data_IF_424107024995
#
_entry.id   IF_424107024995
#
_cell.length_a   1.000
_cell.length_b   1.000
_cell.length_c   1.000
_cell.angle_alpha   90.00
_cell.angle_beta   90.00
_cell.angle_gamma   90.00
#
_symmetry.space_group_name_H-M   'P 1'
#
loop_
_entity.id
_entity.type
_entity.pdbx_description
1 polymer ?
#
# COMPACT_ATOMS: atom_id res chain seq x y z
N UNK A 1 18.48 22.68 5.98
CA UNK A 1 19.32 21.53 6.37
C UNK A 1 18.44 20.06 5.54
N UNK A 2 18.66 20.43 4.46
CA UNK A 2 17.59 18.87 3.45
C UNK A 2 17.69 17.70 4.01
N UNK A 3 16.66 16.75 5.27
CA UNK A 3 17.03 16.23 6.31
C UNK A 3 17.13 14.80 5.01
N UNK A 4 17.85 14.20 4.07
CA UNK A 4 18.42 13.03 3.57
C UNK A 4 17.67 11.82 3.68
N UNK A 5 16.97 11.17 2.79
CA UNK A 5 16.04 9.94 3.29
C UNK A 5 17.42 8.80 3.61
N UNK A 6 17.22 8.40 4.96
CA UNK A 6 17.97 7.35 5.86
C UNK A 6 18.61 5.82 4.65
N UNK A 7 17.32 5.77 3.65
CA UNK A 7 17.75 5.20 2.99
C UNK A 7 18.04 5.44 1.45
N UNK A 8 18.67 6.58 0.99
CA UNK A 8 19.38 7.21 0.00
C UNK A 8 20.35 6.47 -0.48
N UNK A 9 21.33 6.13 0.47
CA UNK A 9 22.25 5.47 -0.16
C UNK A 9 22.19 4.10 -0.85
N UNK A 10 21.39 3.27 -0.01
CA UNK A 10 20.87 1.65 -0.84
C UNK A 10 20.29 1.98 -1.75
N UNK A 11 19.02 2.84 -1.51
CA UNK A 11 18.30 2.99 -3.04
C UNK A 11 18.88 3.07 -4.13
N UNK A 12 20.00 4.27 -4.37
CA UNK A 12 21.08 4.66 -4.93
C UNK A 12 21.29 3.55 -5.91
N UNK A 13 21.76 2.43 -5.22
CA UNK A 13 22.63 1.55 -5.84
C UNK A 13 21.72 0.62 -6.57
N UNK A 14 20.41 0.61 -6.50
CA UNK A 14 19.17 0.04 -7.29
C UNK A 14 19.09 0.80 -8.85
N UNK A 15 18.83 0.16 -9.90
CA UNK A 15 18.74 0.42 -11.02
C UNK A 15 17.25 0.86 -11.38
N UNK A 16 17.06 1.77 -11.38
CA UNK A 16 15.20 2.24 -11.46
C UNK A 16 15.28 2.92 -12.48
N UNK A 17 14.34 2.23 -13.71
CA UNK A 17 13.41 2.73 -14.59
C UNK A 17 12.40 3.31 -14.12
N UNK A 18 11.76 4.03 -15.29
CA UNK A 18 10.22 4.23 -15.50
C UNK A 18 9.48 4.47 -16.77
N UNK A 19 8.07 3.91 -15.99
CA UNK A 19 7.56 3.52 -17.22
C UNK A 19 5.60 4.31 -17.37
N UNK A 20 5.12 3.69 -18.44
CA UNK A 20 3.59 4.10 -18.13
C UNK A 20 2.86 2.63 -19.02
N UNK A 21 1.94 2.58 -19.06
CA UNK A 21 0.60 1.70 -19.80
C UNK A 21 -0.72 2.07 -19.50
N UNK A 22 -1.64 2.33 -20.73
CA UNK A 22 -2.77 2.52 -20.51
C UNK A 22 -4.05 1.39 -20.32
N UNK A 23 -4.28 1.09 -19.01
CA UNK A 23 -5.56 0.26 -18.51
C UNK A 23 -7.16 0.97 -18.04
N UNK A 24 -8.05 1.03 -18.01
CA UNK A 24 -8.88 1.05 -17.84
C UNK A 24 -9.24 2.69 -18.12
N UNK A 25 -8.90 3.24 -19.25
CA UNK A 25 -8.93 4.71 -19.72
C UNK A 25 -8.00 5.61 -18.97
N UNK A 26 -7.54 5.00 -18.14
CA UNK A 26 -5.93 5.70 -18.05
C UNK A 26 -4.94 5.39 -17.89
N UNK A 27 -3.86 6.44 -17.67
CA UNK A 27 -2.66 5.99 -17.53
C UNK A 27 -1.81 5.70 -16.54
N UNK A 28 -1.29 4.61 -16.55
CA UNK A 28 -0.62 3.71 -15.19
C UNK A 28 0.60 4.33 -15.14
N UNK A 29 1.33 4.97 -14.18
CA UNK A 29 2.78 5.17 -14.16
C UNK A 29 3.64 4.40 -13.47
N UNK A 30 4.42 4.16 -13.16
CA UNK A 30 4.92 2.62 -12.57
C UNK A 30 6.67 2.59 -12.86
N UNK A 31 7.69 2.51 -11.57
CA UNK A 31 8.67 2.31 -11.44
C UNK A 31 9.14 1.07 -11.35
N UNK A 32 10.50 0.18 -12.20
CA UNK A 32 11.04 -0.74 -12.22
C UNK A 32 12.55 -1.00 -11.38
N UNK A 33 12.53 -1.03 -10.05
CA UNK A 33 13.46 -1.43 -9.34
C UNK A 33 14.63 -2.92 -9.00
N UNK A 34 15.83 -2.71 -9.61
CA UNK A 34 16.39 -4.01 -9.25
C UNK A 34 16.77 -4.89 -10.90
N UNK A 35 17.32 -5.75 -10.78
CA UNK A 35 17.93 -6.91 -12.03
C UNK A 35 16.76 -7.45 -13.01
N UNK A 36 16.83 -6.86 -14.26
CA UNK A 36 16.02 -7.89 -15.03
C UNK A 36 16.28 -8.85 -15.43
N UNK A 37 17.22 -9.75 -14.99
CA UNK A 37 17.44 -11.20 -14.37
C UNK A 37 17.40 -11.62 -13.04
N UNK A 38 16.65 -11.01 -12.26
CA UNK A 38 16.02 -11.27 -11.01
C UNK A 38 15.55 -12.77 -10.73
N UNK A 39 15.27 -12.96 -9.89
CA UNK A 39 14.90 -14.50 -9.48
C UNK A 39 13.19 -14.10 -9.25
N UNK A 40 13.24 -13.16 -8.49
CA UNK A 40 11.63 -12.89 -7.96
C UNK A 40 11.35 -11.53 -8.28
N UNK A 41 10.22 -11.19 -8.85
CA UNK A 41 9.73 -10.76 -9.35
C UNK A 41 8.28 -10.39 -8.42
N UNK A 42 8.62 -8.85 -7.66
CA UNK A 42 6.93 -8.19 -6.64
C UNK A 42 6.64 -7.40 -7.28
N UNK A 43 5.32 -7.35 -7.48
CA UNK A 43 4.07 -6.19 -8.18
C UNK A 43 3.42 -5.75 -6.55
N UNK A 44 3.85 -4.10 -6.66
CA UNK A 44 3.01 -3.27 -5.94
C UNK A 44 1.88 -2.93 -5.85
N UNK A 45 1.27 -2.93 -4.30
CA UNK A 45 -0.60 -1.93 -4.69
C UNK A 45 0.15 -1.34 -3.14
N UNK A 46 0.69 0.39 -3.15
CA UNK A 46 0.40 1.10 -2.19
C UNK A 46 -0.62 1.48 -1.39
N UNK A 47 -0.41 2.31 0.07
CA UNK A 47 -1.71 2.66 1.05
C UNK A 47 -2.29 3.75 -0.10
N UNK A 48 -3.46 4.16 0.68
CA UNK A 48 -4.68 5.40 0.52
C UNK A 48 -3.25 6.10 -0.08
N UNK A 49 -3.73 7.30 -0.27
CA UNK A 49 -2.92 8.18 -1.04
C UNK A 49 -1.46 8.25 -0.81
N UNK A 50 -0.93 6.90 -1.00
CA UNK A 50 0.10 7.11 -1.11
C UNK A 50 0.73 6.85 -2.80
N UNK A 51 1.95 6.21 -2.87
CA UNK A 51 2.93 6.51 -4.34
C UNK A 51 4.03 5.57 -4.02
N UNK A 52 4.77 5.41 -5.70
CA UNK A 52 5.65 4.45 -5.67
C UNK A 52 7.11 4.47 -4.36
N UNK A 53 7.45 5.67 -3.76
CA UNK A 53 8.41 6.28 -2.92
C UNK A 53 7.93 5.81 -1.61
N UNK A 54 6.72 5.32 -1.21
CA UNK A 54 6.40 5.20 0.24
C UNK A 54 7.02 3.86 0.65
N UNK A 55 7.18 2.85 -0.62
CA UNK A 55 7.32 1.46 -0.54
C UNK A 55 9.02 1.06 -1.09
N UNK A 56 10.00 2.37 -1.06
CA UNK A 56 11.11 2.45 -1.76
C UNK A 56 12.28 2.27 -0.52
N UNK A 57 11.93 2.27 0.85
CA UNK A 57 12.42 2.01 2.36
C UNK A 57 12.61 0.49 2.38
N UNK A 58 11.58 -0.33 2.29
CA UNK A 58 11.88 -1.97 1.65
C UNK A 58 12.23 -2.28 0.43
N UNK A 59 12.46 -1.66 -0.64
CA UNK A 59 13.20 -1.87 -1.31
C UNK A 59 14.52 -1.74 -1.29
N UNK A 60 14.97 -0.81 -1.20
CA UNK A 60 16.16 -0.25 -0.61
C UNK A 60 17.11 -1.70 0.42
N UNK A 61 16.71 -2.34 0.71
CA UNK A 61 16.92 -3.76 1.22
C UNK A 61 16.93 -4.97 0.67
N UNK A 62 16.15 -4.92 -0.10
CA UNK A 62 16.03 -5.86 -1.36
C UNK A 62 16.69 -5.82 -2.72
N UNK A 63 17.98 -5.17 -2.89
CA UNK A 63 18.47 -5.30 -3.98
C UNK A 63 18.63 -5.73 -5.19
N UNK A 64 18.39 -7.34 -4.51
CA UNK A 64 18.39 -9.02 -5.45
C UNK A 64 17.12 -9.10 -5.97
N UNK A 65 16.19 -8.15 -5.84
CA UNK A 65 14.76 -8.30 -6.15
C UNK A 65 14.33 -7.44 -7.57
N UNK A 66 13.54 -7.95 -8.70
CA UNK A 66 13.00 -6.64 -9.16
C UNK A 66 11.37 -6.41 -8.56
N UNK A 67 11.20 -5.20 -8.43
CA UNK A 67 10.24 -4.59 -7.89
C UNK A 67 9.57 -4.04 -9.03
N UNK A 68 8.55 -4.28 -9.60
CA UNK A 68 7.12 -2.80 -10.41
C UNK A 68 5.83 -2.44 -9.34
N UNK A 69 6.43 -1.45 -9.16
CA UNK A 69 5.82 -0.43 -7.99
C UNK A 69 4.78 0.70 -9.12
N UNK A 70 3.83 0.62 -9.51
CA UNK A 70 3.01 1.31 -9.84
C UNK A 70 1.85 2.74 -9.19
N UNK A 71 2.17 3.53 -9.28
CA UNK A 71 1.24 4.99 -8.30
C UNK A 71 0.00 3.97 -8.85
N UNK A 72 -1.28 4.03 -7.68
CA UNK A 72 -2.66 3.78 -8.07
C UNK A 72 -3.17 4.64 -8.78
N UNK A 73 -3.87 4.33 -9.73
CA UNK A 73 -4.97 5.09 -10.40
C UNK A 73 -5.60 6.02 -9.86
N UNK A 74 -5.26 7.21 -10.17
CA UNK A 74 -5.61 8.95 -9.48
C UNK A 74 -4.84 9.38 -8.86
N UNK A 75 -3.61 8.56 -8.04
CA UNK A 75 -2.71 8.79 -7.28
C UNK A 75 -1.05 9.03 -7.90
N UNK A 76 -0.63 10.05 -7.27
CA UNK A 76 1.01 9.45 -7.74
C UNK A 76 1.20 10.68 -8.89
N UNK A 77 1.69 9.87 -9.95
CA UNK A 77 1.27 10.27 -11.64
C UNK A 77 0.73 9.55 -12.45
N UNK A 78 0.00 8.88 -11.86
CA UNK A 78 -0.95 8.09 -12.71
C UNK A 78 -2.35 8.97 -12.62
N UNK A 79 -2.76 9.07 -13.80
CA UNK A 79 -4.16 9.47 -13.86
C UNK A 79 -5.34 8.79 -13.48
N UNK A 80 -6.46 9.08 -13.44
CA UNK A 80 -8.02 8.52 -13.10
C UNK A 80 -7.85 7.37 -13.67
N UNK A 81 -9.06 6.21 -13.35
CA UNK A 81 -9.71 5.93 -14.36
C UNK A 81 -10.85 6.57 -14.77
N UNK A 82 -10.97 6.02 -16.25
CA UNK A 82 -12.23 6.62 -17.03
C UNK A 82 -13.49 5.78 -17.30
N UNK A 83 -13.13 4.20 -17.56
CA UNK A 83 -13.44 3.11 -17.86
C UNK A 83 -14.00 2.20 -16.42
N UNK A 84 -13.57 2.49 -15.50
CA UNK A 84 -14.12 2.06 -14.10
C UNK A 84 -14.17 3.41 -13.01
N UNK A 85 -15.07 2.84 -11.93
CA UNK A 85 -15.15 3.48 -10.83
C UNK A 85 -13.73 3.23 -10.45
N UNK A 86 -13.54 4.35 -9.12
CA UNK A 86 -12.59 3.91 -7.77
C UNK A 86 -13.31 2.82 -6.82
N UNK A 87 -13.65 1.93 -6.80
CA UNK A 87 -13.97 0.90 -5.95
C UNK A 87 -12.98 -0.27 -5.84
N UNK A 88 -13.20 -1.28 -4.26
CA UNK A 88 -12.14 -2.13 -4.91
C UNK A 88 -12.37 -3.21 -6.07
N UNK A 89 -13.61 -3.21 -6.04
CA UNK A 89 -13.52 -3.69 -7.50
C UNK A 89 -12.90 -3.04 -8.88
N UNK A 90 -12.83 -2.24 -9.01
CA UNK A 90 -12.45 -1.11 -9.88
C UNK A 90 -10.38 -1.11 -10.12
N UNK A 91 -10.43 -1.44 -8.61
CA UNK A 91 -8.98 -1.54 -8.74
C UNK A 91 -8.52 -2.64 -8.99
N UNK A 92 -9.38 -3.49 -7.91
CA UNK A 92 -8.74 -4.95 -8.46
C UNK A 92 -8.77 -5.33 -9.93
N UNK A 93 -9.61 -4.88 -10.71
CA UNK A 93 -9.46 -5.47 -12.10
C UNK A 93 -8.55 -4.45 -12.82
N UNK A 94 -8.70 -2.98 -12.41
CA UNK A 94 -6.65 -2.73 -12.77
C UNK A 94 -5.68 -3.30 -12.82
N UNK A 95 -5.61 -3.85 -11.09
CA UNK A 95 -4.34 -4.65 -11.42
C UNK A 95 -3.81 -6.00 -11.52
N UNK A 96 -5.72 -6.67 -11.91
CA UNK A 96 -5.21 -8.00 -12.74
C UNK A 96 -4.50 -7.13 -14.02
N UNK A 97 -5.26 -6.65 -15.10
CA UNK A 97 -4.67 -5.70 -16.40
C UNK A 97 -3.26 -5.76 -15.82
N UNK A 98 -3.07 -5.02 -15.08
CA UNK A 98 -1.62 -4.07 -15.04
C UNK A 98 -1.04 -5.02 -15.04
N UNK A 99 -0.95 -6.32 -14.14
CA UNK A 99 0.20 -7.45 -13.47
C UNK A 99 -0.17 -8.04 -14.94
N UNK A 100 -1.22 -8.67 -15.66
CA UNK A 100 -0.83 -9.47 -17.48
C UNK A 100 -0.23 -8.63 -18.08
N UNK A 101 -0.12 -7.19 -18.40
CA UNK A 101 0.72 -6.20 -19.30
C UNK A 101 1.88 -5.90 -19.11
N UNK A 102 2.42 -6.15 -17.82
CA UNK A 102 3.76 -6.31 -17.19
C UNK A 102 4.39 -7.31 -16.60
N UNK A 103 3.84 -8.03 -16.68
CA UNK A 103 4.58 -9.28 -16.23
C UNK A 103 3.57 -10.56 -16.49
N UNK A 104 3.42 -10.96 -17.15
CA UNK A 104 2.69 -12.05 -18.73
C UNK A 104 3.17 -13.63 -17.72
N UNK A 105 2.14 -14.10 -17.67
CA UNK A 105 2.56 -15.62 -16.99
C UNK A 105 2.49 -15.85 -15.52
N UNK A 106 2.13 -15.13 -14.63
CA UNK A 106 1.27 -15.28 -13.50
C UNK A 106 2.60 -15.71 -12.10
N UNK A 107 3.82 -15.14 -12.65
CA UNK A 107 4.71 -15.50 -11.96
C UNK A 107 5.63 -14.64 -10.97
N UNK A 108 4.99 -13.42 -10.55
CA UNK A 108 5.31 -12.38 -10.20
C UNK A 108 4.06 -12.27 -9.03
N UNK A 109 5.06 -12.19 -8.06
CA UNK A 109 4.51 -12.39 -6.24
C UNK A 109 3.59 -10.80 -6.54
N UNK A 110 2.60 -10.75 -5.84
CA UNK A 110 1.68 -9.77 -5.48
C UNK A 110 1.97 -8.92 -3.65
N UNK A 111 2.26 -8.16 -3.77
CA UNK A 111 2.59 -6.96 -2.61
C UNK A 111 1.21 -6.09 -2.19
N UNK A 112 0.60 -5.98 -1.39
CA UNK A 112 0.09 -5.20 -1.14
C UNK A 112 0.36 -4.51 0.39
N UNK A 113 0.54 -3.35 0.86
CA UNK A 113 0.00 -2.08 1.58
C UNK A 113 -0.59 -1.41 2.37
N UNK A 114 -1.41 -2.21 3.41
CA UNK A 114 -2.62 -1.25 3.95
C UNK A 114 -3.62 -1.37 3.05
N UNK A 115 -4.31 -0.15 2.75
CA UNK A 115 -5.49 0.00 1.19
C UNK A 115 -4.81 -1.04 0.00
N UNK A 116 -3.95 -1.01 -0.28
CA UNK A 116 -3.41 -2.40 -1.61
C UNK A 116 -2.99 -3.51 -0.99
N UNK A 117 -3.57 -3.89 0.27
CA UNK A 117 -3.77 -5.13 0.57
C UNK A 117 -5.24 -5.24 0.46
N UNK A 118 -6.41 -4.62 0.67
CA UNK A 118 -7.43 -4.94 0.14
C UNK A 118 -7.69 -5.24 -1.37
N UNK A 119 -7.08 -3.94 -2.21
CA UNK A 119 -6.82 -4.17 -3.45
C UNK A 119 -6.20 -5.62 -4.11
N UNK A 120 -5.03 -5.78 -3.40
CA UNK A 120 -4.28 -6.82 -3.99
C UNK A 120 -4.91 -8.21 -3.45
N UNK A 121 -5.69 -8.54 -2.19
CA UNK A 121 -6.56 -9.57 -2.01
C UNK A 121 -7.79 -9.56 -2.57
N UNK A 122 -8.61 -9.01 -3.12
CA UNK A 122 -9.70 -8.92 -4.29
C UNK A 122 -9.48 -9.14 -5.57
N UNK A 123 -8.07 -8.02 -6.29
CA UNK A 123 -7.68 -9.31 -7.68
C UNK A 123 -7.31 -11.16 -7.16
N UNK A 124 -6.87 -10.99 -6.37
CA UNK A 124 -6.04 -12.33 -6.35
C UNK A 124 -7.53 -13.55 -5.71
N UNK A 125 -8.07 -13.25 -5.37
CA UNK A 125 -9.68 -13.86 -4.65
C UNK A 125 -10.67 -13.61 -5.88
N UNK A 126 -10.53 -12.96 -7.20
CA UNK A 126 -11.07 -12.86 -8.09
C UNK A 126 -10.38 -13.81 -9.30
N UNK A 127 -8.51 -14.16 -9.09
CA UNK A 127 -8.53 -15.18 -10.03
C UNK A 127 -6.98 -14.96 -10.46
N UNK A 128 -6.41 -13.44 -9.93
CA UNK A 128 -5.19 -12.84 -10.55
C UNK A 128 -4.32 -14.18 -9.81
N UNK A 129 -3.11 -14.35 -10.76
CA UNK A 129 -2.76 -15.62 -10.79
C UNK A 129 -1.53 -15.29 -9.87
N UNK A 130 -1.18 -15.72 -9.32
CA UNK A 130 0.48 -15.85 -8.69
C UNK A 130 1.22 -16.53 -8.08
N UNK A 131 2.20 -16.95 -7.57
CA UNK A 131 3.39 -17.97 -6.69
C UNK A 131 2.86 -17.86 -5.39
N UNK A 132 2.58 -16.43 -5.06
CA UNK A 132 2.66 -15.66 -3.40
C UNK A 132 1.53 -15.00 -3.58
N UNK A 133 1.18 -14.40 -2.62
CA UNK A 133 0.69 -12.67 -1.71
C UNK A 133 1.40 -12.14 -0.44
N UNK A 134 2.00 -10.84 -0.13
CA UNK A 134 2.38 -10.72 0.66
C UNK A 134 1.73 -9.58 0.94
N UNK A 135 1.06 -9.02 2.34
CA UNK A 135 0.63 -8.38 2.75
C UNK A 135 0.92 -7.41 4.21
N UNK A 136 1.50 -6.02 3.95
CA UNK A 136 1.89 -5.15 4.67
C UNK A 136 1.01 -4.12 5.45
N UNK A 137 0.85 -4.21 6.78
CA UNK A 137 -0.22 -3.67 7.55
C UNK A 137 -1.35 -4.06 6.96
N UNK A 138 -1.49 -4.89 6.70
CA UNK A 138 -2.97 -5.69 6.23
C UNK A 138 -4.28 -4.97 6.91
N UNK A 139 -5.30 -4.27 6.17
CA UNK A 139 -6.64 -4.16 6.92
C UNK A 139 -7.29 -4.63 7.09
N UNK A 140 -7.29 -5.97 8.34
CA UNK A 140 -8.07 -7.25 8.47
C UNK A 140 -9.36 -6.81 8.94
N UNK A 141 -9.95 -5.77 9.63
CA UNK A 141 -11.06 -5.16 9.81
C UNK A 141 -11.09 -3.85 9.38
N UNK A 142 -12.61 -3.75 8.30
CA UNK A 142 -13.51 -2.44 7.92
C UNK A 142 -13.40 -1.34 8.90
N UNK A 143 -13.09 0.08 8.01
CA UNK A 143 -12.86 1.07 8.69
C UNK A 143 -14.37 1.53 9.53
N UNK A 144 -15.20 1.04 9.13
CA UNK A 144 -16.50 1.41 9.54
C UNK A 144 -16.86 0.42 11.12
N UNK A 145 -15.88 -0.61 11.25
CA UNK A 145 -15.74 -1.51 12.35
C UNK A 145 -14.29 -1.41 13.34
N UNK A 146 -14.19 -0.56 13.23
CA UNK A 146 -12.54 -0.10 13.88
C UNK A 146 -12.78 0.43 15.29
N UNK A 147 -11.92 0.54 15.84
CA UNK A 147 -11.92 0.18 17.58
C UNK A 147 -12.18 1.71 17.99
N UNK A 148 -11.89 2.73 17.27
CA UNK A 148 -12.18 3.95 17.46
C UNK A 148 -13.64 4.87 16.61
N UNK A 149 -14.73 4.75 17.05
CA UNK A 149 -15.99 5.16 16.76
C UNK A 149 -16.08 6.46 16.24
N UNK A 150 -15.70 7.41 16.97
CA UNK A 150 -15.53 8.71 17.54
C UNK A 150 -14.99 9.19 16.18
N UNK A 151 -13.49 9.05 15.92
CA UNK A 151 -12.46 9.11 15.16
C UNK A 151 -13.02 8.90 13.66
N UNK A 152 -13.49 7.75 13.72
CA UNK A 152 -13.87 7.39 12.49
C UNK A 152 -15.28 8.13 11.86
N UNK A 153 -15.98 8.84 12.63
CA UNK A 153 -17.07 9.46 11.98
C UNK A 153 -16.54 10.80 11.94
N UNK A 154 -15.68 11.47 12.86
CA UNK A 154 -14.70 12.81 12.32
C UNK A 154 -14.39 12.80 10.89
N UNK A 155 -13.69 11.40 10.67
CA UNK A 155 -12.52 11.23 9.42
C UNK A 155 -13.80 10.93 8.20
N UNK A 156 -15.43 10.47 8.16
CA UNK A 156 -16.21 10.61 7.60
C UNK A 156 -16.68 11.77 7.17
N UNK A 157 -17.32 12.93 8.43
CA UNK A 157 -17.67 14.20 8.15
C UNK A 157 -16.56 14.82 7.05
N UNK A 158 -15.27 14.60 7.36
CA UNK A 158 -14.19 15.75 6.98
C UNK A 158 -14.18 14.92 5.66
N UNK A 159 -14.39 13.90 5.10
CA UNK A 159 -14.21 13.25 3.80
C UNK A 159 -15.87 14.22 2.61
N UNK A 160 -16.85 13.90 3.31
CA UNK A 160 -18.05 14.17 3.01
C UNK A 160 -18.39 15.32 3.18
N UNK A 161 -17.74 16.48 3.48
CA UNK A 161 -17.69 18.21 3.76
C UNK A 161 -16.81 18.12 2.35
N UNK A 162 -15.45 17.77 1.92
CA UNK A 162 -14.44 17.97 0.82
C UNK A 162 -15.79 18.15 -0.33
N UNK A 163 -16.52 16.42 -0.42
CA UNK A 163 -17.01 16.38 -1.39
C UNK A 163 -18.13 17.14 -1.64
N UNK A 164 -18.76 18.02 -0.44
CA UNK A 164 -19.78 18.44 -0.60
C UNK A 164 -19.34 20.51 -1.31
N UNK A 165 -18.23 20.64 -0.76
CA UNK A 165 -16.98 22.07 -1.47
C UNK A 165 -17.46 22.07 -2.88
N UNK A 166 -17.24 22.95 -3.52
CA UNK A 166 -16.36 23.66 -4.79
C UNK A 166 -15.31 22.19 -4.73
N UNK A 167 -14.96 22.29 -5.88
CA UNK A 167 -13.99 21.27 -6.81
C UNK A 167 -12.61 21.86 -5.75
N UNK A 168 -12.17 22.85 -6.14
CA UNK A 168 -10.72 23.66 -5.36
C UNK A 168 -11.02 23.56 -3.89
N UNK A 169 -12.12 24.00 -3.75
CA UNK A 169 -12.14 23.89 -2.23
C UNK A 169 -11.99 22.91 -1.32
N UNK A 170 -12.98 21.80 -2.06
CA UNK A 170 -12.11 20.79 -1.64
C UNK A 170 -11.34 19.78 -1.56
N UNK A 171 -10.34 20.13 -3.10
CA UNK A 171 -8.98 19.44 -2.72
C UNK A 171 -7.93 20.71 -2.05
N UNK A 172 -8.72 21.74 -2.29
CA UNK A 172 -7.80 22.81 -0.69
C UNK A 172 -7.82 22.11 0.54
N UNK A 173 -8.54 21.65 1.23
CA UNK A 173 -9.14 20.73 2.19
C UNK A 173 -8.18 19.52 2.16
N UNK A 174 -8.21 18.70 1.67
CA UNK A 174 -8.11 17.67 1.57
C UNK A 174 -6.58 17.27 1.50
N UNK A 175 -5.54 18.46 0.69
CA UNK A 175 -4.42 18.50 0.60
C UNK A 175 -3.96 19.68 1.54
N UNK A 176 -4.63 19.99 2.95
CA UNK A 176 -4.27 20.77 3.98
C UNK A 176 -3.10 20.32 4.62
N UNK A 177 -1.64 20.95 5.08
CA UNK A 177 -0.53 20.58 5.15
C UNK A 177 -0.86 20.85 6.95
N UNK A 178 -1.73 20.91 7.66
CA UNK A 178 -1.76 20.86 9.07
C UNK A 178 -2.57 19.56 9.18
N UNK A 179 -3.64 19.18 8.36
CA UNK A 179 -4.58 18.05 8.37
C UNK A 179 -3.15 16.91 8.13
N UNK A 180 -2.35 17.08 7.38
CA UNK A 180 -1.86 16.36 6.67
C UNK A 180 -0.78 16.05 8.05
N UNK A 181 -0.06 17.05 8.75
CA UNK A 181 0.70 16.89 9.53
C UNK A 181 0.26 15.84 10.75
N UNK A 182 -1.08 16.50 11.40
CA UNK A 182 -1.60 15.68 12.04
C UNK A 182 -1.59 14.20 12.29
N UNK A 183 -1.97 14.14 11.03
CA UNK A 183 -1.99 12.80 10.17
C UNK A 183 -0.63 11.86 10.26
N UNK A 184 0.09 12.79 10.10
CA UNK A 184 1.54 12.06 10.05
C UNK A 184 1.72 11.87 11.72
N UNK A 185 1.84 12.76 12.34
CA UNK A 185 1.85 12.68 13.74
C UNK A 185 1.59 11.42 14.65
N UNK A 186 0.41 11.26 13.95
CA UNK A 186 -0.81 10.54 14.63
C UNK A 186 -0.21 8.43 14.67
N UNK A 187 -0.14 8.41 12.96
CA UNK A 187 0.78 7.51 12.52
C UNK A 187 2.29 7.16 12.81
N UNK A 188 2.89 7.92 12.62
CA UNK A 188 4.33 7.46 13.41
C UNK A 188 4.65 7.61 14.76
N UNK A 189 5.15 6.14 15.08
CA UNK A 189 5.27 5.85 16.18
C UNK A 189 7.13 5.58 16.94
N UNK A 190 7.78 5.69 15.87
CA UNK A 190 9.21 5.91 16.60
C UNK A 190 9.71 7.48 16.98
N UNK A 191 10.06 6.64 18.00
CA UNK A 191 11.12 7.67 18.97
C UNK A 191 12.40 8.40 18.33
N UNK A 192 12.94 7.83 17.11
CA UNK A 192 14.02 8.77 16.39
C UNK A 192 13.78 9.82 15.37
N UNK A 193 13.87 11.23 16.37
CA UNK A 193 13.92 12.02 16.21
C UNK A 193 14.24 12.62 14.54
N UNK A 194 15.10 12.17 13.99
CA UNK A 194 15.81 12.21 12.80
C UNK A 194 14.46 11.12 11.47
N UNK A 195 14.69 9.99 12.12
CA UNK A 195 14.05 9.88 11.53
C UNK A 195 12.45 9.90 11.34
N UNK A 196 11.55 10.37 12.33
CA UNK A 196 10.22 10.95 12.84
C UNK A 196 10.36 12.25 11.64
N UNK A 197 11.12 13.06 11.80
CA UNK A 197 11.31 14.43 10.67
C UNK A 197 11.44 13.79 9.40
N UNK A 198 12.02 12.94 8.90
CA UNK A 198 11.85 12.42 7.65
C UNK A 198 10.79 11.94 6.95
N UNK A 199 10.22 11.28 8.24
CA UNK A 199 8.16 10.38 7.57
C UNK A 199 7.51 11.91 7.76
N UNK A 200 7.81 12.37 8.79
CA UNK A 200 6.41 13.79 8.53
C UNK A 200 6.54 14.52 6.73
N UNK A 201 8.08 14.80 6.66
CA UNK A 201 8.29 15.51 4.97
C UNK A 201 7.98 14.81 3.94
N UNK A 202 7.83 13.17 4.07
CA UNK A 202 7.80 12.35 3.23
C UNK A 202 6.05 12.29 3.08
N UNK A 203 5.43 12.57 4.27
CA UNK A 203 3.87 12.93 4.00
C UNK A 203 3.56 14.12 3.58
N UNK A 204 4.32 15.27 3.63
CA UNK A 204 3.92 16.57 3.00
C UNK A 204 4.20 16.52 2.15
N UNK A 205 5.19 15.90 1.34
CA UNK A 205 5.99 15.90 0.02
C UNK A 205 4.68 14.68 -1.04
N UNK A 206 4.58 13.71 -0.60
CA UNK A 206 3.72 13.16 -1.13
C UNK A 206 2.21 12.38 -1.12
N UNK A 207 1.73 12.42 0.27
CA UNK A 207 0.48 12.71 0.93
C UNK A 207 -0.69 13.25 0.23
N UNK A 208 -0.99 14.43 -0.60
CA UNK A 208 -1.53 15.04 -1.82
C UNK A 208 -1.44 15.43 -2.35
N UNK A 209 -0.66 14.55 -3.34
CA UNK A 209 -0.37 13.81 -4.91
C UNK A 209 -1.57 12.92 -5.71
N UNK A 210 -2.84 13.89 -5.40
CA UNK A 210 -3.75 13.24 -5.93
C UNK A 210 -4.85 13.86 -7.57
N UNK A 211 -4.70 13.12 -8.16
CA UNK A 211 -5.58 14.05 -9.68
C UNK A 211 -6.79 14.95 -8.71
N UNK A 212 -7.49 13.87 -8.15
CA UNK A 212 -9.01 15.36 -8.04
C UNK A 212 -8.97 14.69 -6.52
N UNK A 213 -10.44 15.45 -6.31
CA UNK A 213 -10.65 15.68 -5.23
C UNK A 213 -12.20 14.15 -4.83
N UNK A 214 -12.51 14.00 -5.69
CA UNK A 214 -13.47 12.95 -5.97
C UNK A 214 -12.69 11.24 -6.30
N UNK A 215 -11.84 11.38 -7.03
CA UNK A 215 -10.71 10.12 -6.74
C UNK A 215 -10.40 9.91 -5.31
N UNK A 216 -9.95 10.83 -4.45
CA UNK A 216 -9.74 10.82 -2.96
C UNK A 216 -10.75 10.16 -2.05
N UNK A 217 -11.74 11.00 -2.48
CA UNK A 217 -13.60 10.52 -1.71
C UNK A 217 -13.81 9.26 -2.30
N UNK A 218 -13.41 8.84 -3.21
CA UNK A 218 -13.97 7.49 -3.69
C UNK A 218 -12.85 6.64 -3.53
N UNK A 219 -11.44 7.15 -3.71
CA UNK A 219 -10.57 5.82 -3.34
C UNK A 219 -10.60 5.75 -1.06
N UNK A 220 -11.29 7.13 -0.49
CA UNK A 220 -11.28 6.72 1.12
C UNK A 220 -12.76 5.81 1.69
N UNK A 221 -13.64 5.81 0.47
CA UNK A 221 -14.51 4.69 0.78
C UNK A 221 -14.42 3.48 0.13
N UNK A 222 -13.45 3.33 -1.12
CA UNK A 222 -13.27 1.51 -0.98
C UNK A 222 -12.31 1.14 0.20
N UNK A 223 -11.69 2.60 0.13
CA UNK A 223 -10.58 1.92 1.75
C UNK A 223 -11.36 1.64 3.10
N UNK A 224 -12.62 2.20 3.54
CA UNK A 224 -13.58 1.95 4.29
C UNK A 224 -14.60 0.65 4.54
N UNK A 225 -14.46 0.12 3.22
CA UNK A 225 -16.20 -0.19 2.55
C UNK A 225 -15.81 -1.81 3.09
N UNK A 226 -14.70 -2.56 3.29
CA UNK A 226 -14.59 -3.84 3.30
C UNK A 226 -13.12 -3.93 3.82
N UNK A 227 -12.66 -4.96 4.25
CA UNK A 227 -10.80 -5.70 4.79
C UNK A 227 -11.02 -6.98 4.10
N UNK A 228 -9.47 -7.17 4.52
CA UNK A 228 -8.96 -8.63 3.30
C UNK A 228 -9.83 -9.89 4.46
N UNK A 229 -10.28 -9.96 5.36
CA UNK A 229 -10.84 -11.07 5.59
C UNK A 229 -12.03 -11.30 5.00
N UNK A 230 -12.85 -10.15 4.92
CA UNK A 230 -13.90 -10.51 3.23
C UNK A 230 -13.24 -11.50 1.99
N UNK A 231 -12.45 -11.55 1.67
CA UNK A 231 -11.53 -12.47 0.54
C UNK A 231 -10.91 -13.87 0.94
N UNK A 232 -10.44 -13.45 2.01
CA UNK A 232 -9.63 -14.47 2.84
C UNK A 232 -9.74 -16.12 2.54
N UNK A 233 -11.67 -16.35 2.67
CA UNK A 233 -12.09 -17.68 1.79
C UNK A 233 -12.03 -18.06 0.51
N UNK A 234 -11.16 -17.07 -0.11
CA UNK A 234 -11.19 -17.37 -2.01
C UNK A 234 -9.48 -17.29 -2.27
N UNK A 235 -8.52 -16.73 -0.82
CA UNK A 235 -7.25 -16.71 -1.38
C UNK A 235 -6.71 -18.06 -0.73
N UNK A 236 -6.24 -19.00 -2.22
CA UNK A 236 -5.38 -20.23 -1.44
C UNK A 236 -4.07 -20.05 -2.06
N UNK A 237 -3.51 -19.05 -2.43
CA UNK A 237 -1.89 -18.82 -2.12
C UNK A 237 -1.14 -18.65 -1.78
N UNK A 238 0.15 -19.36 -1.25
CA UNK A 238 0.75 -18.76 0.15
C UNK A 238 0.56 -17.64 0.62
N UNK A 239 0.82 -17.35 1.70
CA UNK A 239 0.36 -15.37 2.18
C UNK A 239 1.29 -15.16 3.52
N UNK A 240 1.67 -14.14 3.09
CA UNK A 240 2.66 -13.74 4.29
C UNK A 240 2.33 -12.25 4.96
N UNK A 241 1.61 -12.24 6.11
CA UNK A 241 1.08 -11.20 6.39
C UNK A 241 2.49 -11.00 7.20
N UNK A 242 2.58 -9.21 6.92
CA UNK A 242 3.76 -8.44 8.18
C UNK A 242 3.26 -7.29 8.63
N UNK A 243 2.75 -7.43 10.24
CA UNK A 243 1.71 -7.04 10.95
C UNK A 243 2.56 -6.33 12.16
N UNK A 244 2.01 -5.03 12.68
CA UNK A 244 2.57 -3.96 13.87
C UNK A 244 2.25 -4.41 14.64
N UNK A 245 2.59 -4.88 16.35
CA UNK A 245 1.72 -4.76 17.48
C UNK A 245 1.37 -3.22 17.69
N UNK A 246 1.49 -2.22 17.49
CA UNK A 246 1.03 -0.77 17.84
C UNK A 246 0.58 -0.56 17.09
N UNK A 247 -0.31 -1.01 15.73
CA UNK A 247 -0.95 -0.54 14.36
C UNK A 247 -2.45 -0.22 15.42
N UNK A 248 -2.63 1.70 14.95
CA UNK A 248 -3.83 1.71 15.63
C UNK A 248 -5.16 1.92 14.68
N UNK A 249 -4.69 1.56 13.16
CA UNK A 249 -5.74 1.44 12.34
C UNK A 249 -6.31 -0.07 11.96
N UNK A 250 -5.60 -0.79 12.66
CA UNK A 250 -5.47 -2.89 11.92
C UNK A 250 -5.00 -3.20 13.74
N UNK A 251 -5.91 -3.68 14.94
CA UNK A 251 -5.50 -4.05 15.49
C UNK A 251 -4.50 -5.46 15.74
N UNK A 252 -3.87 -5.81 16.26
CA UNK A 252 -3.09 -7.01 16.22
C UNK A 252 -3.65 -8.29 16.61
N UNK A 253 -4.92 -8.19 17.39
CA UNK A 253 -5.95 -9.04 17.39
C UNK A 253 -6.55 -9.71 16.06
N UNK A 254 -7.12 -8.48 15.12
CA UNK A 254 -7.97 -8.52 13.90
C UNK A 254 -6.23 -9.79 13.14
N UNK A 255 -5.61 -9.41 13.00
CA UNK A 255 -4.54 -10.10 12.23
C UNK A 255 -4.05 -11.70 12.50
N UNK A 256 -4.21 -12.03 13.86
CA UNK A 256 -4.51 -13.22 14.16
C UNK A 256 -5.76 -13.97 14.03
N UNK A 257 -6.49 -13.42 13.68
CA UNK A 257 -7.95 -13.13 12.85
C UNK A 257 -7.87 -13.68 11.69
N UNK A 258 -7.39 -12.76 11.00
CA UNK A 258 -6.85 -12.82 9.51
C UNK A 258 -6.27 -14.08 8.92
N UNK A 259 -5.04 -14.45 9.76
CA UNK A 259 -4.16 -15.39 9.47
C UNK A 259 -4.67 -16.76 9.60
N UNK A 260 -5.41 -17.03 10.38
CA UNK A 260 -6.74 -18.18 11.25
C UNK A 260 -7.58 -18.24 9.75
N UNK A 261 -8.28 -17.44 9.05
CA UNK A 261 -9.12 -17.29 8.19
C UNK A 261 -8.53 -17.60 6.84
N UNK A 262 -7.15 -17.08 6.84
CA UNK A 262 -6.07 -17.60 5.05
C UNK A 262 -5.75 -19.29 5.27
N UNK A 263 -6.44 -19.98 3.64
CA UNK A 263 -5.56 -21.80 4.07
C UNK A 263 -4.18 -21.36 4.51
N UNK A 264 -3.29 -20.47 3.70
CA UNK A 264 -2.29 -20.92 3.74
C UNK A 264 -1.32 -19.53 4.34
N UNK A 265 -1.18 -19.58 5.51
CA UNK A 265 -1.00 -17.93 6.23
C UNK A 265 0.45 -18.30 7.03
N UNK A 266 1.07 -17.27 6.80
CA UNK A 266 2.07 -16.83 7.89
C UNK A 266 1.84 -15.38 8.46
N UNK A 267 1.66 -15.61 9.90
CA UNK A 267 2.10 -13.75 10.57
C UNK A 267 3.61 -13.57 10.89
N UNK A 268 4.03 -12.46 10.56
CA UNK A 268 5.24 -11.99 11.39
C UNK A 268 4.95 -11.02 11.75
N UNK A 269 4.78 -10.48 12.97
CA UNK A 269 4.63 -9.80 14.40
C UNK A 269 5.74 -8.73 14.73
N UNK A 270 5.63 -7.83 13.86
CA UNK A 270 6.82 -6.56 14.44
C UNK A 270 6.69 -5.60 15.60
N UNK A 271 7.31 -5.66 16.87
CA UNK A 271 7.16 -5.51 18.00
C UNK A 271 7.71 -3.66 17.56
N UNK A 272 7.16 -2.71 18.41
CA UNK A 272 7.62 -1.52 18.74
C UNK A 272 6.97 -0.61 17.84
N UNK A 273 6.16 -0.85 16.70
CA UNK A 273 6.36 -0.18 15.56
C UNK A 273 4.60 -0.03 14.99
N UNK A 274 4.25 0.55 14.62
CA UNK A 274 2.48 1.20 14.33
C UNK A 274 2.90 1.08 12.67
N UNK A 275 1.41 1.69 11.86
CA UNK A 275 0.96 1.93 10.38
C UNK A 275 2.41 1.81 9.27
N UNK A 276 3.04 2.21 9.87
CA UNK A 276 4.28 3.24 9.26
C UNK A 276 5.76 2.08 9.04
N UNK A 277 5.56 0.38 9.05
CA UNK A 277 6.54 -0.65 9.30
C UNK A 277 7.30 -0.32 7.58
N UNK A 278 7.21 0.49 6.68
CA UNK A 278 7.65 0.19 5.40
C UNK A 278 8.66 1.83 5.83
N UNK A 279 8.48 2.57 6.95
CA UNK A 279 9.14 3.86 6.84
C UNK A 279 10.14 3.24 8.42
N UNK A 280 9.65 3.22 9.37
CA UNK A 280 10.06 2.32 10.79
C UNK A 280 11.09 1.72 10.76
N UNK A 281 10.86 0.47 10.00
CA UNK A 281 11.68 -0.81 10.57
C UNK A 281 11.40 -1.62 9.25
N UNK A 282 11.74 -1.47 7.90
CA UNK A 282 11.66 -1.71 6.68
C UNK A 282 12.61 -2.65 6.35
N UNK A 283 13.88 -3.04 7.32
CA UNK A 283 14.75 -4.16 7.08
C UNK A 283 14.36 -5.23 7.57
N UNK A 284 13.72 -5.19 8.75
CA UNK A 284 13.09 -6.51 9.56
C UNK A 284 11.55 -6.83 8.22
N UNK A 285 10.59 -6.05 7.38
CA UNK A 285 9.73 -6.16 6.46
C UNK A 285 10.48 -7.35 5.22
N UNK A 286 11.45 -6.53 5.20
CA UNK A 286 12.81 -6.80 4.07
C UNK A 286 13.16 -8.53 4.33
N UNK A 287 12.93 -8.46 5.58
CA UNK A 287 13.79 -9.89 6.23
C UNK A 287 13.08 -11.36 6.07
N UNK A 288 11.28 -10.48 6.25
CA UNK A 288 10.39 -11.32 6.34
C UNK A 288 9.85 -11.75 5.06
N UNK A 289 9.97 -10.77 3.99
CA UNK A 289 9.70 -11.09 2.49
C UNK A 289 10.77 -12.20 2.13
N UNK A 290 12.17 -11.84 2.71
CA UNK A 290 13.32 -12.79 2.06
C UNK A 290 13.22 -14.16 2.52
N UNK A 291 12.18 -14.31 3.67
CA UNK A 291 12.47 -15.69 4.20
C UNK A 291 11.40 -16.14 3.48
N UNK A 292 10.16 -15.56 3.01
CA UNK A 292 9.29 -15.83 2.01
C UNK A 292 9.51 -16.57 0.96
N UNK A 293 10.07 -15.89 0.37
CA UNK A 293 10.74 -16.28 -0.93
C UNK A 293 11.57 -17.51 -0.86
N UNK A 294 12.60 -17.98 0.25
CA UNK A 294 13.00 -19.04 0.70
C UNK A 294 11.96 -20.32 1.12
N UNK A 295 10.93 -19.94 1.32
CA UNK A 295 9.78 -20.74 1.50
C UNK A 295 8.92 -21.15 0.63
N UNK A 296 8.37 -20.20 -0.36
CA UNK A 296 7.68 -20.14 -1.82
C UNK A 296 8.88 -21.14 -2.94
N UNK A 297 10.07 -21.48 -2.60
CA UNK A 297 11.38 -21.96 -3.04
C UNK A 297 11.37 -23.43 -2.73
N UNK A 298 10.70 -23.68 -1.94
CA UNK A 298 10.54 -25.15 -1.59
C UNK A 298 9.54 -26.01 -1.43
N UNK A 299 8.51 -25.21 -2.14
CA UNK A 299 7.13 -25.97 -2.52
C UNK A 299 7.26 -26.02 -3.61
#
# INVERSE_FOLDING_TARGET
MTTQSPYAELLAAIETTNHSVEILGGTTRYWVYGPSDARDTVIIAHGYRGEHHGIEPIIAYLPEVRFISPDLPGFGESTPLTDAVHSIEGYAEWLRMFVDAVAPGGRAIILGHSFGSIVTAAAVAAGLHTPGLILINPIAVSGLAGPRPFVTKLTLAYYALARRLPEKLGRALLGNRLIVQFMSVSLAKTKNPALRRWIHREHQTYFSRFASRDVVVEGFRASISTDVSAFAPRIRVPTLLVAANLDDITPIAAQFHLEKALSDARLVVLEGVGHLIHYEVPHLAADAIRAFFVELRRR
#
